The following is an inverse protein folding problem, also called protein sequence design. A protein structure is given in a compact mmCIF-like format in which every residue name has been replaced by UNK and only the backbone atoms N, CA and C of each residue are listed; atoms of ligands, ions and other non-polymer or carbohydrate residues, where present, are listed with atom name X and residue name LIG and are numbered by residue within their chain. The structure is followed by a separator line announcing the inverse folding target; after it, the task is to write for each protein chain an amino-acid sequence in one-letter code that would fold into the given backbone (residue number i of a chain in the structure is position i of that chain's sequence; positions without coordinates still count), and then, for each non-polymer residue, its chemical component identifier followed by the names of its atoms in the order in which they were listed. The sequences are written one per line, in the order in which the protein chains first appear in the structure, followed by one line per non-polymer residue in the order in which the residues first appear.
data_IF_711501927942
#
_entry.id   IF_711501927942
#
_cell.length_a   1.000
_cell.length_b   1.000
_cell.length_c   1.000
_cell.angle_alpha   90.00
_cell.angle_beta   90.00
_cell.angle_gamma   90.00
#
_symmetry.space_group_name_H-M   'P 1'
#
loop_
_entity.id
_entity.type
_entity.pdbx_description
1 polymer ?
#
# COMPACT_ATOMS: atom_id res chain seq x y z
N UNK A 1 17.87 -11.39 -41.82
CA UNK A 1 17.79 -11.20 -40.11
C UNK A 1 16.96 -10.76 -39.15
N UNK A 2 15.74 -11.72 -38.99
CA UNK A 2 14.57 -11.81 -37.80
C UNK A 2 15.09 -12.09 -36.90
N UNK A 3 16.33 -12.07 -36.16
CA UNK A 3 16.51 -11.84 -35.14
C UNK A 3 17.02 -10.66 -34.31
N UNK A 4 16.92 -9.42 -34.95
CA UNK A 4 16.95 -8.08 -34.25
C UNK A 4 15.68 -7.32 -33.49
N UNK A 5 14.34 -8.16 -34.35
CA UNK A 5 13.37 -7.41 -33.88
C UNK A 5 12.71 -7.96 -33.15
N UNK A 6 13.13 -8.94 -32.24
CA UNK A 6 12.65 -9.46 -30.84
C UNK A 6 13.07 -9.22 -30.04
N UNK A 7 14.51 -8.71 -30.04
CA UNK A 7 14.90 -8.67 -28.72
C UNK A 7 14.80 -7.22 -28.17
N UNK A 8 14.18 -5.99 -29.16
CA UNK A 8 14.22 -4.54 -29.15
C UNK A 8 12.91 -4.81 -27.96
N UNK A 9 11.89 -5.57 -29.14
CA UNK A 9 10.35 -5.43 -28.34
C UNK A 9 10.13 -6.05 -26.33
N UNK A 10 10.77 -6.69 -25.97
CA UNK A 10 10.91 -7.63 -24.59
C UNK A 10 11.78 -6.39 -23.54
N UNK A 11 13.09 -5.51 -24.28
CA UNK A 11 13.76 -4.81 -23.32
C UNK A 11 13.02 -4.24 -23.00
N UNK A 12 11.87 -3.09 -23.87
CA UNK A 12 11.21 -1.87 -23.73
C UNK A 12 10.22 -2.08 -22.84
N UNK A 13 9.02 -3.33 -22.73
CA UNK A 13 8.42 -3.61 -21.60
C UNK A 13 8.90 -3.32 -19.98
N UNK A 14 10.05 -4.55 -20.49
CA UNK A 14 10.73 -5.27 -19.04
C UNK A 14 11.05 -3.82 -18.48
N UNK A 15 11.55 -2.89 -19.09
CA UNK A 15 12.03 -1.57 -18.57
C UNK A 15 10.69 -0.65 -18.02
N UNK A 16 10.03 -1.02 -18.53
CA UNK A 16 8.34 0.35 -18.08
C UNK A 16 8.17 -0.47 -16.88
N UNK A 17 8.02 -2.11 -16.88
CA UNK A 17 7.64 -2.81 -15.97
C UNK A 17 8.19 -2.83 -14.56
N UNK A 18 9.87 -2.61 -14.67
CA UNK A 18 10.70 -2.48 -13.61
C UNK A 18 10.43 -1.08 -12.96
N UNK A 19 10.21 0.04 -14.10
CA UNK A 19 9.92 1.57 -13.80
C UNK A 19 8.65 1.85 -12.42
N UNK A 20 8.05 1.04 -13.27
CA UNK A 20 6.08 1.08 -12.73
C UNK A 20 6.51 0.47 -10.88
N UNK A 21 7.66 -0.37 -11.09
CA UNK A 21 7.44 -1.14 -9.60
C UNK A 21 8.29 -0.28 -8.67
N UNK A 22 9.70 0.57 -9.90
CA UNK A 22 10.61 1.37 -9.02
C UNK A 22 10.14 2.82 -8.42
N UNK A 23 8.68 3.22 -8.97
CA UNK A 23 8.44 4.45 -8.65
C UNK A 23 7.58 4.09 -7.46
N UNK A 24 7.14 3.31 -6.54
CA UNK A 24 7.06 3.33 -4.69
C UNK A 24 8.20 4.35 -3.91
N UNK A 25 8.66 5.20 -4.36
CA UNK A 25 9.66 5.97 -3.88
C UNK A 25 8.87 7.10 -3.36
N UNK A 26 6.98 7.59 -3.66
CA UNK A 26 6.11 8.32 -3.37
C UNK A 26 6.30 8.61 -1.61
N UNK A 27 6.08 10.00 -1.33
CA UNK A 27 5.82 9.83 -0.03
C UNK A 27 4.50 10.23 0.67
N UNK A 28 4.11 8.42 0.83
CA UNK A 28 3.19 8.32 1.71
C UNK A 28 1.75 9.39 2.30
N UNK A 29 0.87 9.77 1.79
CA UNK A 29 0.25 10.58 2.60
C UNK A 29 -0.88 9.46 3.72
N UNK A 30 -0.65 9.92 4.56
CA UNK A 30 -1.98 9.37 5.64
C UNK A 30 -2.83 9.81 6.44
N UNK A 31 -4.21 9.64 6.83
CA UNK A 31 -4.47 10.16 7.92
C UNK A 31 -3.94 10.03 9.47
N UNK A 32 -3.68 11.24 10.33
CA UNK A 32 -2.76 10.80 11.41
C UNK A 32 -3.49 11.95 13.18
N UNK A 33 -4.03 11.09 13.25
CA UNK A 33 -4.62 11.25 14.82
C UNK A 33 -4.11 10.73 15.56
N UNK A 34 -3.25 11.16 16.85
CA UNK A 34 -2.78 9.84 17.63
C UNK A 34 -4.07 9.95 18.75
N UNK A 35 -5.29 10.39 18.98
CA UNK A 35 -5.97 10.28 19.90
C UNK A 35 -6.88 9.31 19.49
N UNK A 36 -7.46 8.29 20.48
CA UNK A 36 -8.82 7.06 20.13
C UNK A 36 -10.53 8.05 20.07
N UNK A 37 -11.07 8.21 18.60
CA UNK A 37 -11.64 8.79 19.14
C UNK A 37 -13.35 8.08 18.07
N UNK A 38 -14.12 8.26 18.20
CA UNK A 38 -15.33 7.94 17.57
C UNK A 38 -15.56 8.56 16.08
N UNK A 39 -15.42 9.58 16.37
CA UNK A 39 -15.65 10.53 14.91
C UNK A 39 -14.18 10.27 14.03
N UNK A 40 -14.31 10.59 12.52
CA UNK A 40 -13.55 10.73 11.79
C UNK A 40 -12.14 11.29 11.52
N UNK A 41 -10.96 10.81 11.44
CA UNK A 41 -9.56 11.45 11.58
C UNK A 41 -9.62 12.29 10.18
N UNK A 42 -9.66 13.28 10.46
CA UNK A 42 -9.23 14.65 8.85
C UNK A 42 -8.13 14.82 8.51
N UNK A 43 -7.36 14.99 9.86
CA UNK A 43 -5.90 15.85 9.76
C UNK A 43 -5.00 14.68 8.89
N UNK A 44 -4.33 15.15 7.73
CA UNK A 44 -4.06 14.39 6.73
C UNK A 44 -2.09 14.78 7.27
N UNK A 45 -1.70 14.06 6.93
CA UNK A 45 0.18 14.26 6.97
C UNK A 45 1.01 13.14 6.06
N UNK A 46 1.91 13.98 5.25
CA UNK A 46 3.13 13.05 4.59
C UNK A 46 3.92 12.33 5.89
N UNK A 47 4.12 10.47 5.75
CA UNK A 47 4.31 9.67 6.70
C UNK A 47 6.11 10.49 6.34
N UNK A 48 6.87 9.79 7.26
CA UNK A 48 8.23 9.76 7.09
C UNK A 48 8.49 8.41 5.87
N UNK A 49 9.98 8.77 5.63
CA UNK A 49 10.26 7.34 4.63
C UNK A 49 10.24 6.49 5.21
N UNK A 50 10.70 6.17 6.66
CA UNK A 50 11.04 5.18 7.36
C UNK A 50 9.05 4.31 7.75
N UNK A 51 8.03 5.52 7.31
CA UNK A 51 7.19 4.67 7.88
C UNK A 51 6.01 4.51 6.30
N UNK A 52 6.24 3.50 5.60
CA UNK A 52 5.64 3.30 4.80
C UNK A 52 4.24 2.29 4.61
N UNK A 53 3.16 2.96 5.66
CA UNK A 53 2.55 2.43 5.95
C UNK A 53 1.62 3.14 6.33
N UNK A 54 -0.08 3.78 5.75
CA UNK A 54 -1.02 3.84 7.40
C UNK A 54 -2.00 2.68 7.87
N UNK A 55 -1.86 2.85 9.27
CA UNK A 55 -2.75 2.34 10.30
C UNK A 55 -4.28 3.04 10.29
N UNK A 56 -4.83 2.23 10.80
CA UNK A 56 -5.96 2.23 11.02
C UNK A 56 -6.49 1.25 12.28
N UNK A 57 -6.40 1.44 13.55
CA UNK A 57 -6.61 0.56 14.24
C UNK A 57 -7.92 1.22 15.59
N UNK A 58 -8.61 0.12 15.82
CA UNK A 58 -9.90 0.32 16.38
C UNK A 58 -10.25 -0.50 17.59
N UNK A 59 -10.66 0.29 18.84
CA UNK A 59 -11.05 -0.96 19.55
C UNK A 59 -12.28 -0.30 20.78
N UNK A 60 -12.91 -0.73 21.49
CA UNK A 60 -14.01 -0.54 22.00
C UNK A 60 -14.97 0.58 21.69
N UNK A 61 -14.96 0.24 19.84
CA UNK A 61 -15.89 1.34 18.81
C UNK A 61 -14.93 2.64 18.64
N UNK A 62 -13.96 3.18 18.78
CA UNK A 62 -12.66 4.20 18.77
C UNK A 62 -11.79 3.89 18.09
N UNK A 63 -11.20 4.25 16.54
CA UNK A 63 -10.62 3.90 15.88
C UNK A 63 -9.52 5.62 16.49
N UNK A 64 -8.15 5.11 16.01
CA UNK A 64 -6.85 5.76 15.94
C UNK A 64 -6.48 5.65 14.71
N UNK A 65 -5.70 6.75 13.56
CA UNK A 65 -5.11 6.90 12.67
C UNK A 65 -3.92 7.37 12.22
N UNK A 66 -2.84 6.41 11.69
CA UNK A 66 -1.22 6.91 12.02
C UNK A 66 -0.83 6.37 10.88
N UNK A 67 0.70 7.48 10.94
CA UNK A 67 1.59 6.55 10.09
C UNK A 67 2.14 5.30 10.41
N UNK A 68 2.50 3.99 9.96
CA UNK A 68 3.34 2.99 10.64
C UNK A 68 4.43 2.52 9.74
N UNK A 69 4.68 1.49 10.03
CA UNK A 69 5.91 0.44 8.93
C UNK A 69 5.04 -0.75 8.50
N UNK A 70 5.06 -0.96 7.27
CA UNK A 70 4.36 -2.61 6.93
C UNK A 70 4.72 -3.85 7.95
N UNK A 71 6.10 -3.61 8.42
CA UNK A 71 7.09 -4.43 8.53
C UNK A 71 6.26 -5.02 9.85
N UNK A 72 5.78 -4.05 10.91
CA UNK A 72 5.22 -3.88 11.90
C UNK A 72 3.56 -4.03 11.99
N UNK A 73 2.99 -4.44 10.87
CA UNK A 73 1.80 -4.44 10.68
C UNK A 73 1.27 -5.85 11.36
N UNK A 74 1.72 -6.82 12.04
CA UNK A 74 1.13 -7.84 12.71
C UNK A 74 0.54 -7.80 14.15
N UNK A 75 -0.11 -8.64 14.30
CA UNK A 75 -0.98 -8.11 15.35
C UNK A 75 -0.30 -8.40 16.62
N UNK A 76 1.12 -9.49 16.98
CA UNK A 76 1.54 -9.14 18.06
C UNK A 76 2.55 -7.98 18.01
N UNK A 77 2.63 -7.21 17.12
CA UNK A 77 4.02 -6.16 17.33
C UNK A 77 2.79 -5.30 17.61
N UNK A 78 1.78 -4.86 17.06
CA UNK A 78 0.46 -4.11 17.50
C UNK A 78 -0.10 -4.06 18.33
N UNK A 79 0.05 -5.51 19.22
CA UNK A 79 -0.57 -5.54 20.56
C UNK A 79 0.59 -4.87 21.57
N UNK A 80 2.18 -5.44 20.97
CA UNK A 80 2.55 -4.80 22.43
C UNK A 80 3.36 -3.39 22.27
N UNK A 81 2.51 -2.88 21.15
CA UNK A 81 2.78 -1.21 21.02
C UNK A 81 2.24 -0.48 21.46
N UNK A 82 0.68 -1.03 21.28
CA UNK A 82 -0.52 -0.25 22.05
C UNK A 82 -0.68 -0.56 23.14
N UNK A 83 -0.63 -1.64 23.36
CA UNK A 83 -0.83 -2.75 24.71
C UNK A 83 -2.62 -3.00 24.77
N UNK A 84 -2.91 -3.31 23.83
CA UNK A 84 -4.33 -3.58 23.27
C UNK A 84 -4.90 -4.76 23.32
N UNK A 85 -5.76 -5.06 24.22
CA UNK A 85 -6.09 -6.69 24.67
C UNK A 85 -7.23 -6.99 22.51
N UNK A 86 -8.13 -6.12 22.96
CA UNK A 86 -8.92 -6.79 22.06
C UNK A 86 -9.38 -5.32 20.94
N UNK A 87 -8.95 -5.43 19.52
CA UNK A 87 -8.38 -4.18 18.95
C UNK A 87 -8.65 -5.45 17.20
N UNK A 88 -9.31 -4.32 16.54
CA UNK A 88 -8.61 -4.57 14.90
C UNK A 88 -7.93 -3.78 13.98
N UNK A 89 -6.86 -4.33 13.45
CA UNK A 89 -5.89 -2.87 12.91
C UNK A 89 -6.53 -3.52 11.40
N UNK A 90 -5.75 -2.41 10.57
CA UNK A 90 -5.83 -2.58 9.48
C UNK A 90 -4.85 -1.81 8.79
N UNK A 91 -4.08 -2.27 7.98
CA UNK A 91 -3.01 -1.49 7.17
C UNK A 91 -2.47 -1.41 5.76
N UNK A 92 -2.35 -0.70 5.06
CA UNK A 92 -2.31 -0.32 3.63
C UNK A 92 -1.10 0.79 2.96
N UNK A 93 -0.91 1.02 1.62
CA UNK A 93 0.46 1.28 1.07
C UNK A 93 0.16 2.59 0.42
N UNK A 94 -1.17 2.98 0.20
CA UNK A 94 -1.77 4.40 -0.62
C UNK A 94 -2.02 5.30 -0.14
N UNK A 95 -2.07 6.60 -0.28
CA UNK A 95 -2.60 7.92 0.02
C UNK A 95 -3.87 7.50 0.88
N UNK A 96 -4.07 8.60 2.07
CA UNK A 96 -5.09 8.24 2.43
C UNK A 96 -6.37 6.62 2.72
N UNK A 97 -5.40 5.86 2.21
CA UNK A 97 -5.63 4.52 2.75
C UNK A 97 -6.58 4.07 3.83
N UNK A 98 -5.76 4.54 4.56
CA UNK A 98 -6.70 4.91 6.00
C UNK A 98 -7.78 5.22 6.21
N UNK A 99 -8.76 5.42 5.37
CA UNK A 99 -10.00 6.70 5.65
C UNK A 99 -11.00 5.40 5.79
N UNK A 100 -12.21 5.79 6.57
CA UNK A 100 -12.89 5.02 6.87
C UNK A 100 -13.63 4.05 6.12
N UNK A 101 -13.29 4.20 4.58
CA UNK A 101 -14.49 3.25 3.67
C UNK A 101 -13.02 2.48 3.16
N UNK A 102 -13.82 1.32 3.36
CA UNK A 102 -12.80 -0.05 3.07
C UNK A 102 -11.89 0.98 1.72
N UNK A 103 -10.75 0.79 1.56
CA UNK A 103 -9.90 0.89 0.43
C UNK A 103 -10.23 -0.74 -0.44
N UNK A 104 -10.48 -0.65 -1.57
CA UNK A 104 -10.97 -1.99 -2.31
C UNK A 104 -9.48 -2.19 -2.48
N UNK A 105 -9.19 -3.64 -2.49
CA UNK A 105 -7.89 -3.77 -2.50
C UNK A 105 -7.79 -4.06 -4.24
N UNK A 106 -6.21 -3.00 -4.51
CA UNK A 106 -6.09 -2.72 -5.97
C UNK A 106 -5.63 -3.82 -7.01
N UNK A 107 -5.80 -4.97 -6.18
CA UNK A 107 -5.78 -6.58 -7.32
C UNK A 107 -6.28 -6.65 -8.30
N UNK A 108 -6.99 -6.09 -8.54
CA UNK A 108 -8.31 -6.22 -10.05
C UNK A 108 -7.66 -5.69 -11.07
N UNK A 109 -6.74 -4.54 -11.27
CA UNK A 109 -5.81 -4.18 -11.85
C UNK A 109 -4.67 -4.91 -12.56
N UNK A 110 -4.03 -5.53 -11.50
CA UNK A 110 -3.10 -6.52 -11.70
C UNK A 110 -3.28 -7.78 -12.96
N UNK A 111 -4.32 -8.27 -12.81
CA UNK A 111 -4.50 -9.59 -13.56
C UNK A 111 -5.14 -8.93 -14.93
N UNK A 112 -5.49 -8.30 -15.54
CA UNK A 112 -5.67 -8.10 -16.29
C UNK A 112 -4.37 -7.34 -17.42
N UNK A 113 -3.49 -6.69 -17.17
CA UNK A 113 -1.87 -6.47 -17.39
C UNK A 113 -1.22 -7.65 -17.58
N UNK A 114 -1.37 -9.00 -17.16
CA UNK A 114 -0.53 -10.33 -17.20
C UNK A 114 -0.89 -11.16 -18.79
N UNK A 115 -1.98 -10.88 -18.63
CA UNK A 115 -2.51 -11.25 -20.35
C UNK A 115 -2.07 -10.53 -21.29
N UNK A 116 -1.27 -9.16 -21.37
CA UNK A 116 -1.09 -9.07 -22.66
C UNK A 116 0.35 -8.64 -22.22
N UNK A 117 0.57 -8.77 -21.49
CA UNK A 117 2.23 -9.20 -21.22
C UNK A 117 2.71 -10.50 -21.30
N UNK A 118 2.00 -11.69 -21.31
CA UNK A 118 2.22 -12.93 -22.60
C UNK A 118 2.43 -13.02 -23.81
N UNK A 119 1.01 -12.09 -24.09
CA UNK A 119 1.56 -11.74 -25.89
C UNK A 119 2.57 -11.16 -26.41
N UNK A 120 3.04 -9.94 -25.94
CA UNK A 120 4.19 -9.62 -26.13
C UNK A 120 5.55 -10.47 -26.18
N UNK A 121 5.53 -11.49 -24.67
CA UNK A 121 6.62 -12.50 -24.37
C UNK A 121 6.32 -13.54 -25.55
N UNK A 122 4.98 -13.67 -26.05
CA UNK A 122 5.10 -15.29 -26.99
C UNK A 122 5.50 -14.53 -28.49
N UNK A 123 6.93 -14.21 -28.82
CA UNK A 123 7.47 -14.62 -30.09
C UNK A 123 6.94 -16.29 -30.09
#
# INVERSE_FOLDING_TARGET
TMSGMCGLRVMLPLSLVMLVFCSTGLALMCYNCQSYSSEQCEQKMTCPSTQNACLKITTDGKSRFQCWEMNRCDIPSLKNEFQLNKFSSSCCQSDLCNSGRNSLPVTSLVLSLAAAILLIFSC
#
